data_IF_024613200934
#
_entry.id   IF_024613200934
#
_cell.length_a   1.000
_cell.length_b   1.000
_cell.length_c   1.000
_cell.angle_alpha   90.00
_cell.angle_beta   90.00
_cell.angle_gamma   90.00
#
_symmetry.space_group_name_H-M   'P 1'
#
loop_
_entity.id
_entity.type
_entity.pdbx_description
1 polymer ?
#
# COMPACT_ATOMS: atom_id res chain seq x y z
N UNK A 1 0.37 -28.57 0.97
CA UNK A 1 1.18 -27.56 0.96
C UNK A 1 0.41 -25.97 0.77
N UNK A 2 -0.26 -25.46 1.41
CA UNK A 2 -1.35 -24.24 1.09
C UNK A 2 0.09 -23.09 -0.14
N UNK A 3 -0.83 -23.10 -0.59
CA UNK A 3 -0.17 -22.46 -2.29
C UNK A 3 0.20 -20.72 -1.68
N UNK A 4 0.81 -20.27 -0.44
CA UNK A 4 1.30 -19.31 -0.20
C UNK A 4 2.29 -18.08 -1.17
N UNK A 5 2.28 -18.80 -2.33
CA UNK A 5 3.45 -18.05 -3.48
C UNK A 5 2.30 -17.15 -3.80
N UNK A 6 0.50 -17.00 -4.10
CA UNK A 6 0.06 -16.34 -3.82
C UNK A 6 0.09 -14.96 -3.36
N UNK A 7 -0.25 -15.51 -2.46
CA UNK A 7 -0.28 -14.20 -1.09
C UNK A 7 0.47 -12.93 -1.09
N UNK A 8 2.27 -14.16 -1.14
CA UNK A 8 3.12 -13.34 -1.20
C UNK A 8 3.32 -12.51 -2.47
N UNK A 9 3.37 -12.72 -3.60
CA UNK A 9 3.54 -11.90 -4.62
C UNK A 9 2.42 -10.86 -4.54
N UNK A 10 1.17 -11.17 -4.34
CA UNK A 10 0.50 -9.64 -4.10
C UNK A 10 0.76 -8.74 -2.92
N UNK A 11 1.43 -9.36 -1.85
CA UNK A 11 2.05 -8.51 -0.84
C UNK A 11 2.68 -7.58 -1.01
N UNK A 12 3.76 -8.41 -1.99
CA UNK A 12 5.46 -7.62 -2.32
C UNK A 12 4.94 -6.46 -3.03
N UNK A 13 4.32 -7.09 -4.16
CA UNK A 13 3.19 -5.79 -5.82
C UNK A 13 2.81 -4.82 -4.83
N UNK A 14 2.04 -5.09 -3.98
CA UNK A 14 1.42 -4.15 -2.69
C UNK A 14 2.33 -2.86 -2.25
N UNK A 15 3.30 -3.38 -1.77
CA UNK A 15 4.67 -2.92 -1.23
C UNK A 15 5.11 -2.04 -1.85
N UNK A 16 5.36 -2.93 -3.18
CA UNK A 16 6.51 -1.71 -3.95
C UNK A 16 5.76 -0.96 -4.71
N UNK A 17 4.32 -0.86 -5.14
CA UNK A 17 3.28 0.15 -6.02
C UNK A 17 2.97 1.22 -4.50
N UNK A 18 3.27 0.64 -3.40
CA UNK A 18 2.90 2.12 -2.35
C UNK A 18 4.35 2.37 -1.74
N UNK A 19 5.32 2.30 -2.16
CA UNK A 19 6.82 2.69 -2.05
C UNK A 19 7.23 3.51 -3.05
N UNK A 20 6.56 3.34 -4.60
CA UNK A 20 6.67 3.88 -5.84
C UNK A 20 5.75 5.18 -5.42
N UNK A 21 4.61 4.98 -5.06
CA UNK A 21 4.11 6.32 -4.91
C UNK A 21 4.38 7.48 -3.50
N UNK A 22 5.89 6.92 -2.80
CA UNK A 22 5.84 7.78 -1.63
C UNK A 22 6.84 9.00 -2.19
N UNK A 23 7.63 8.58 -3.45
CA UNK A 23 8.43 9.87 -3.99
C UNK A 23 7.70 10.65 -4.91
N UNK A 24 6.28 9.84 -5.53
CA UNK A 24 5.16 10.48 -6.58
C UNK A 24 5.18 11.52 -5.73
N UNK A 25 4.39 11.40 -4.58
CA UNK A 25 3.38 12.23 -3.65
C UNK A 25 5.00 13.39 -3.28
N UNK A 26 5.75 13.88 -3.03
CA UNK A 26 6.81 14.61 -3.24
C UNK A 26 7.24 15.62 -4.23
N UNK A 27 6.99 14.92 -5.46
CA UNK A 27 7.32 15.79 -6.64
C UNK A 27 5.77 16.54 -6.79
N UNK A 28 6.32 17.99 -7.59
CA UNK A 28 5.47 18.92 -7.30
C UNK A 28 4.37 18.37 -8.82
N UNK A 29 4.82 17.78 -9.19
CA UNK A 29 4.69 16.71 -11.04
C UNK A 29 3.89 15.39 -10.86
N UNK A 30 3.43 15.14 -10.18
CA UNK A 30 3.29 13.19 -10.14
C UNK A 30 3.03 12.57 -11.11
N UNK A 31 3.51 11.69 -11.88
CA UNK A 31 2.81 11.07 -12.76
C UNK A 31 2.47 9.46 -12.81
N UNK A 32 2.30 9.44 -11.00
CA UNK A 32 2.29 8.08 -10.59
C UNK A 32 0.38 8.15 -10.23
N UNK A 33 0.42 6.82 -10.96
CA UNK A 33 -1.49 6.61 -11.17
C UNK A 33 -2.03 6.33 -9.40
N UNK A 34 -1.48 6.88 -8.64
CA UNK A 34 -1.78 7.20 -7.09
C UNK A 34 -1.68 8.34 -6.15
N UNK A 35 -1.34 8.97 -7.50
CA UNK A 35 -1.06 10.68 -6.60
C UNK A 35 -1.53 11.39 -7.62
N UNK A 36 -2.85 12.15 -7.21
CA UNK A 36 -2.94 13.06 -7.86
C UNK A 36 -2.42 14.38 -7.76
N UNK A 37 -2.34 15.20 -6.38
CA UNK A 37 -1.41 15.92 -5.87
C UNK A 37 -0.56 15.74 -4.92
N UNK A 38 0.44 16.46 -5.04
CA UNK A 38 1.64 16.10 -3.79
C UNK A 38 1.36 16.82 -2.07
N UNK A 39 1.14 15.74 -1.26
CA UNK A 39 0.57 15.66 -0.48
C UNK A 39 1.38 15.08 0.95
N UNK A 40 2.34 15.71 1.96
CA UNK A 40 2.96 15.43 2.59
C UNK A 40 1.93 14.30 3.45
N UNK A 41 0.74 14.38 3.83
CA UNK A 41 0.16 13.44 4.54
C UNK A 41 -0.08 12.13 3.53
N UNK A 42 -0.15 12.58 2.20
CA UNK A 42 -0.59 10.57 1.82
C UNK A 42 0.84 10.27 1.63
N UNK A 43 2.13 10.72 1.76
CA UNK A 43 3.68 10.45 2.34
C UNK A 43 3.44 9.49 3.33
N UNK A 44 3.10 9.52 4.71
CA UNK A 44 3.05 9.14 5.61
C UNK A 44 2.07 7.69 5.63
N UNK A 45 1.09 7.95 4.68
CA UNK A 45 0.11 6.75 4.67
C UNK A 45 0.23 5.84 4.01
N UNK A 46 0.58 6.26 2.40
CA UNK A 46 2.02 5.11 1.79
C UNK A 46 3.30 4.57 2.13
N UNK A 47 3.83 5.04 2.96
CA UNK A 47 4.63 4.77 3.66
C UNK A 47 4.61 3.51 4.96
N UNK A 48 3.32 4.15 5.63
CA UNK A 48 2.90 3.40 6.77
C UNK A 48 2.42 1.77 5.89
N UNK A 49 1.81 1.92 4.88
CA UNK A 49 1.27 0.86 4.45
C UNK A 49 2.05 0.14 3.15
N UNK A 50 3.29 0.90 2.65
CA UNK A 50 4.35 -0.37 2.42
C UNK A 50 5.08 -0.93 3.39
N UNK A 51 5.53 -0.94 4.84
CA UNK A 51 5.55 -1.33 6.10
C UNK A 51 4.78 -2.85 6.40
N UNK A 52 2.92 -2.03 6.24
CA UNK A 52 2.51 -3.00 6.71
C UNK A 52 2.15 -4.30 5.81
N UNK A 53 2.68 -4.14 4.33
CA UNK A 53 2.45 -5.23 3.46
C UNK A 53 4.19 -5.93 3.29
N UNK A 54 5.05 -4.96 3.71
CA UNK A 54 6.66 -5.66 4.11
C UNK A 54 6.42 -6.88 5.23
N UNK A 55 6.04 -6.23 6.13
CA UNK A 55 5.71 -7.19 7.52
C UNK A 55 4.67 -8.44 7.12
N UNK A 56 3.44 -8.23 6.54
CA UNK A 56 2.43 -9.32 6.54
C UNK A 56 3.48 -10.18 5.24
N UNK A 57 4.28 -9.96 4.02
CA UNK A 57 5.63 -10.22 3.38
C UNK A 57 6.80 -11.38 4.46
N UNK A 58 6.70 -10.96 5.44
CA UNK A 58 7.71 -11.56 6.40
C UNK A 58 7.19 -12.20 7.13
N UNK A 59 6.01 -11.97 7.23
CA UNK A 59 5.19 -12.81 8.38
C UNK A 59 4.67 -14.32 7.24
N UNK A 60 4.37 -14.28 6.44
CA UNK A 60 4.22 -15.49 5.58
C UNK A 60 5.60 -16.21 5.47
N UNK A 61 6.92 -16.46 6.14
CA UNK A 61 8.42 -17.02 6.59
C UNK A 61 7.65 -17.55 8.22
N UNK A 62 6.78 -17.12 8.83
CA UNK A 62 7.00 -17.57 10.08
C UNK A 62 5.22 -18.39 10.36
N UNK A 63 5.56 -19.30 11.88
CA UNK A 63 4.23 -20.34 11.72
C UNK A 63 3.30 -19.18 12.42
N UNK A 64 3.02 -18.21 12.11
CA UNK A 64 1.57 -16.90 12.19
C UNK A 64 0.40 -17.39 11.49
N UNK A 65 -0.92 -17.24 12.56
CA UNK A 65 -1.60 -17.91 11.87
C UNK A 65 -2.19 -17.11 10.73
N UNK A 66 -2.84 -17.46 9.84
CA UNK A 66 -2.73 -16.89 8.55
C UNK A 66 -4.40 -15.52 8.81
N UNK A 67 -5.15 -15.97 10.02
CA UNK A 67 -5.90 -14.59 9.62
C UNK A 67 -5.07 -13.54 10.21
N UNK A 68 -4.14 -12.99 11.08
CA UNK A 68 -3.18 -12.19 11.45
C UNK A 68 -2.46 -11.85 10.24
N UNK A 69 -2.13 -12.47 9.45
CA UNK A 69 -1.36 -11.90 8.55
C UNK A 69 -2.07 -11.22 6.89
N UNK A 70 -3.41 -12.08 7.01
CA UNK A 70 -4.25 -11.68 6.21
C UNK A 70 -4.92 -10.01 6.68
N UNK A 71 -5.30 -9.71 7.99
CA UNK A 71 -5.92 -8.71 8.84
C UNK A 71 -4.25 -7.91 8.35
N UNK A 72 -3.56 -7.94 8.65
CA UNK A 72 -2.46 -7.05 8.29
C UNK A 72 -2.31 -6.89 6.46
N UNK A 73 -3.10 -7.18 6.18
CA UNK A 73 -2.62 -7.06 4.50
C UNK A 73 -3.91 -5.98 4.40
N UNK A 74 -5.04 -6.23 5.12
CA UNK A 74 -6.46 -5.20 5.03
C UNK A 74 -5.74 -4.16 5.45
N UNK A 75 -5.15 -3.94 6.52
CA UNK A 75 -5.01 -2.87 7.36
C UNK A 75 -4.10 -1.69 6.44
N UNK A 76 -3.17 -2.89 5.69
CA UNK A 76 -1.95 -2.24 4.81
C UNK A 76 -2.95 -1.49 3.09
N UNK A 77 -4.04 -2.01 2.99
CA UNK A 77 -5.26 -1.62 1.70
C UNK A 77 -6.02 -0.49 2.50
N UNK A 78 -6.27 -0.22 3.61
CA UNK A 78 -6.89 1.06 4.53
C UNK A 78 -6.53 2.15 4.09
N UNK A 79 -4.98 1.87 4.63
CA UNK A 79 -3.75 2.76 4.95
C UNK A 79 -3.75 2.94 3.17
N UNK A 80 -3.41 2.49 2.97
CA UNK A 80 -3.29 2.80 1.20
C UNK A 80 -4.32 3.09 0.50
N UNK A 81 -5.50 3.45 0.58
CA UNK A 81 -6.85 3.91 0.48
C UNK A 81 -6.61 5.07 1.11
N UNK A 82 -6.71 5.41 2.05
CA UNK A 82 -6.37 6.80 2.67
C UNK A 82 -5.33 7.22 2.35
N UNK A 83 -4.17 6.84 2.00
CA UNK A 83 -3.07 7.51 0.99
C UNK A 83 -3.65 8.01 0.05
N UNK A 84 -3.92 7.42 -0.73
CA UNK A 84 -4.80 8.12 -2.21
C UNK A 84 -5.69 9.03 -1.76
N UNK A 85 -6.55 8.50 -1.38
CA UNK A 85 -7.77 9.93 -0.71
C UNK A 85 -7.44 10.97 -0.42
N UNK A 86 -5.99 10.96 0.23
CA UNK A 86 -5.09 12.27 0.73
C UNK A 86 -4.34 12.56 -0.73
N UNK A 87 -4.05 11.52 -1.36
CA UNK A 87 -3.34 12.48 -2.57
C UNK A 87 -4.14 12.80 -3.56
N UNK A 88 -5.65 13.06 -3.42
CA UNK A 88 -6.64 13.33 -4.04
C UNK A 88 -7.09 12.69 -4.73
N UNK A 89 -6.90 11.29 -5.13
CA UNK A 89 -8.01 10.24 -5.60
C UNK A 89 -9.14 10.33 -4.76
N UNK A 90 -9.91 11.00 -5.34
CA UNK A 90 -11.74 10.79 -4.49
C UNK A 90 -12.30 9.99 -6.56
N UNK A 91 -13.27 9.20 -5.94
CA UNK A 91 -13.84 8.00 -6.16
C UNK A 91 -14.99 9.36 -6.77
N UNK A 92 -14.64 10.02 -7.89
CA UNK A 92 -15.61 11.15 -8.01
C UNK A 92 -15.32 11.77 -9.19
N UNK A 93 -13.67 12.00 -9.09
CA UNK A 93 -13.74 13.12 -10.32
C UNK A 93 -13.79 12.72 -11.57
N UNK A 94 -15.52 12.32 -12.18
CA UNK A 94 -15.16 12.96 -13.37
C UNK A 94 -14.93 13.85 -13.91
N UNK A 95 -14.58 14.60 -14.42
CA UNK A 95 -14.26 15.93 -15.49
C UNK A 95 -14.19 16.02 -16.90
#
# INVERSE_FOLDING_TARGET
>A
MSNTWFPLIMFAACAILCATAIPATRTRTPRHPLVVHPSRAATSWFAAATVAYAVATALLFTAVPAAVIYGLGIVGLVTAATGAAAAGYTVGQRR
#
